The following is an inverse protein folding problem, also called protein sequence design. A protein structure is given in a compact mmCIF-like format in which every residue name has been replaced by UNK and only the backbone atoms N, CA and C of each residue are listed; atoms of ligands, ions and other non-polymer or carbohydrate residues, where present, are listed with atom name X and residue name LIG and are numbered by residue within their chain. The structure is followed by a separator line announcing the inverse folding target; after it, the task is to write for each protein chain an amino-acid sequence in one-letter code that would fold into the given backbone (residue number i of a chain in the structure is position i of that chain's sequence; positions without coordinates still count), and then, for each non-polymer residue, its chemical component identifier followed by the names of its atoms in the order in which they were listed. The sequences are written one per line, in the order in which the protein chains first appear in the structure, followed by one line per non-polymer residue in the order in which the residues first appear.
data_IF_030384866217
#
_entry.id   IF_030384866217
#
_cell.length_a   1.000
_cell.length_b   1.000
_cell.length_c   1.000
_cell.angle_alpha   90.00
_cell.angle_beta   90.00
_cell.angle_gamma   90.00
#
_symmetry.space_group_name_H-M   'P 1'
#
loop_
_entity.id
_entity.type
_entity.pdbx_description
1 polymer ?
#
# COMPACT_ATOMS: atom_id res chain seq x y z
N UNK A 1 -15.29 11.92 0.65
CA UNK A 1 -16.63 11.75 0.30
C UNK A 1 -17.41 12.17 -0.79
N UNK A 2 -17.09 12.99 -1.23
CA UNK A 2 -17.65 13.04 -3.02
C UNK A 2 -16.98 12.03 -4.20
N UNK A 3 -15.37 11.85 -4.01
CA UNK A 3 -15.00 10.74 -4.77
C UNK A 3 -15.67 9.90 -4.50
N UNK A 4 -15.94 9.15 -3.39
CA UNK A 4 -16.27 7.98 -3.30
C UNK A 4 -17.74 7.52 -2.91
N UNK A 5 -18.56 8.34 -3.07
CA UNK A 5 -19.92 8.88 -3.35
C UNK A 5 -20.38 8.43 -1.65
N UNK A 6 -19.59 9.03 -1.05
CA UNK A 6 -19.99 8.70 0.40
C UNK A 6 -19.50 7.37 0.53
N UNK A 7 -18.45 6.87 0.08
CA UNK A 7 -18.06 5.88 0.98
C UNK A 7 -18.92 4.25 0.49
N UNK A 8 -19.79 4.71 -0.51
CA UNK A 8 -20.62 3.66 -0.80
C UNK A 8 -20.12 1.89 -1.00
N UNK A 9 -21.15 1.30 -0.62
CA UNK A 9 -20.24 0.02 -0.87
C UNK A 9 -20.10 -0.85 -1.69
N UNK A 10 -20.54 -0.37 -3.37
CA UNK A 10 -20.19 -0.65 -4.82
C UNK A 10 -18.85 -0.29 -4.73
N UNK A 11 -18.03 0.83 -4.11
CA UNK A 11 -17.01 0.85 -4.19
C UNK A 11 -15.77 0.48 -3.27
N UNK A 12 -16.35 -0.57 -2.89
CA UNK A 12 -15.10 -1.32 -1.94
C UNK A 12 -14.00 -1.91 -2.59
N UNK A 13 -13.01 -1.74 -2.52
CA UNK A 13 -11.89 -1.81 -3.37
C UNK A 13 -11.03 -3.36 -2.31
N UNK A 14 -11.24 -3.74 -0.96
CA UNK A 14 -10.81 -4.14 -0.07
C UNK A 14 -11.42 -3.77 1.28
N UNK A 15 -11.35 -4.61 2.78
CA UNK A 15 -11.55 -4.63 3.84
C UNK A 15 -10.30 -5.50 4.70
N UNK A 16 -9.46 -4.90 5.41
CA UNK A 16 -8.71 -5.37 6.46
C UNK A 16 -9.05 -5.05 7.60
N UNK A 17 -8.00 -5.53 8.92
CA UNK A 17 -8.70 -5.15 9.97
C UNK A 17 -8.13 -3.33 10.39
N UNK A 18 -7.25 -2.74 9.52
CA UNK A 18 -7.14 -1.31 10.21
C UNK A 18 -7.54 -0.62 9.18
N UNK A 19 -8.70 -1.23 8.13
CA UNK A 19 -9.21 0.00 7.18
C UNK A 19 -9.95 -0.50 6.58
N UNK A 20 -10.35 0.23 5.64
CA UNK A 20 -11.25 0.18 4.09
C UNK A 20 -10.81 0.94 2.83
N UNK A 21 -10.49 0.19 2.35
CA UNK A 21 -9.99 0.75 0.62
C UNK A 21 -11.30 1.27 -0.09
N UNK A 22 -11.83 2.26 -0.67
CA UNK A 22 -12.06 2.50 -1.70
C UNK A 22 -11.80 2.99 -3.26
N UNK A 23 -12.93 2.72 -4.31
CA UNK A 23 -12.24 3.49 -5.28
C UNK A 23 -12.73 4.89 -5.54
N UNK A 24 -11.94 6.26 -5.97
CA UNK A 24 -12.77 6.70 -5.98
C UNK A 24 -12.78 7.79 -7.18
N UNK A 25 -13.07 8.70 -7.48
CA UNK A 25 -12.82 9.63 -8.96
C UNK A 25 -12.90 11.17 -8.37
N UNK A 26 -11.77 11.64 -8.72
CA UNK A 26 -12.26 13.20 -8.13
C UNK A 26 -12.62 13.84 -9.57
N UNK A 27 -12.71 15.44 -9.14
CA UNK A 27 -13.78 16.09 -10.41
C UNK A 27 -13.13 16.47 -11.41
N UNK A 28 -11.56 15.99 -11.55
CA UNK A 28 -10.61 15.79 -12.80
C UNK A 28 -10.92 14.78 -13.82
N UNK A 29 -11.90 13.60 -13.03
CA UNK A 29 -11.96 12.13 -13.57
C UNK A 29 -10.56 11.40 -13.24
N UNK A 30 -9.78 11.72 -12.88
CA UNK A 30 -8.62 10.40 -12.03
C UNK A 30 -8.97 9.64 -11.04
N UNK A 31 -9.13 8.68 -11.49
CA UNK A 31 -9.11 7.25 -10.67
C UNK A 31 -8.30 6.93 -9.32
N UNK A 32 -8.77 7.23 -8.16
CA UNK A 32 -7.48 7.14 -7.04
C UNK A 32 -8.38 5.65 -6.18
N UNK A 33 -7.67 5.29 -5.78
CA UNK A 33 -7.66 4.40 -3.90
C UNK A 33 -7.92 5.09 -2.94
N UNK A 34 -8.79 4.67 -1.93
CA UNK A 34 -9.15 5.60 -1.06
C UNK A 34 -9.06 4.69 0.96
N UNK A 35 -8.35 5.15 1.13
CA UNK A 35 -8.04 4.17 2.29
C UNK A 35 -8.34 4.83 3.39
N UNK A 36 -9.00 3.85 4.16
CA UNK A 36 -9.80 4.85 5.70
C UNK A 36 -9.63 3.98 6.65
N UNK A 37 -8.72 4.37 8.35
CA UNK A 37 -9.16 4.14 9.22
C UNK A 37 -10.72 3.69 9.37
N UNK A 38 -10.53 2.35 10.32
CA UNK A 38 -12.02 2.11 10.86
C UNK A 38 -12.30 2.50 12.33
N UNK A 39 -13.76 3.00 12.25
CA UNK A 39 -13.82 4.16 13.58
C UNK A 39 -13.40 2.59 14.81
N UNK A 40 -12.76 3.86 15.90
CA UNK A 40 -12.49 3.40 17.29
C UNK A 40 -11.15 2.22 17.25
N UNK A 41 -10.67 2.14 16.53
CA UNK A 41 -9.30 1.50 15.82
C UNK A 41 -8.25 2.45 15.97
N UNK A 42 -7.92 2.46 17.13
CA UNK A 42 -6.64 3.33 17.59
C UNK A 42 -5.42 2.94 16.80
N UNK A 43 -4.88 1.57 17.05
CA UNK A 43 -3.79 1.06 16.09
C UNK A 43 -4.15 1.61 14.46
N UNK A 44 -5.56 1.48 13.73
CA UNK A 44 -5.56 1.84 12.57
C UNK A 44 -5.47 2.91 12.78
N UNK A 45 -5.34 4.44 13.45
CA UNK A 45 -5.20 5.48 13.21
C UNK A 45 -3.30 5.54 12.78
N UNK A 46 -2.55 5.10 14.00
CA UNK A 46 -1.07 4.72 13.75
C UNK A 46 -0.93 4.23 12.97
N UNK A 47 -0.99 3.29 12.28
CA UNK A 47 -0.81 2.57 11.33
C UNK A 47 -0.66 3.43 9.55
N UNK A 48 -1.96 4.50 9.71
CA UNK A 48 -2.37 5.51 8.55
C UNK A 48 -1.43 6.59 9.15
N UNK A 49 -1.37 6.76 9.82
CA UNK A 49 0.05 8.30 9.87
C UNK A 49 1.05 7.93 9.79
N UNK A 50 1.53 6.12 10.04
CA UNK A 50 2.92 5.98 9.82
C UNK A 50 3.03 5.46 8.15
N UNK A 51 2.06 5.80 7.78
CA UNK A 51 2.14 5.20 6.19
C UNK A 51 2.05 6.43 5.38
N UNK A 52 1.73 7.69 6.14
CA UNK A 52 1.59 8.96 5.12
C UNK A 52 3.31 9.31 5.61
N UNK A 53 3.87 8.95 6.79
CA UNK A 53 5.25 9.42 6.87
C UNK A 53 6.34 8.57 6.16
N UNK A 54 5.82 7.60 5.85
CA UNK A 54 6.68 6.57 5.14
C UNK A 54 6.90 6.81 3.84
N UNK A 55 5.16 6.87 3.05
CA UNK A 55 5.53 7.30 1.76
C UNK A 55 5.65 8.91 1.22
N UNK A 56 5.73 9.93 2.12
CA UNK A 56 5.72 11.17 1.78
C UNK A 56 7.51 11.27 1.11
N UNK A 57 8.21 10.35 1.87
CA UNK A 57 9.73 9.99 1.13
C UNK A 57 10.21 9.32 0.04
N UNK A 58 9.08 8.84 -0.29
CA UNK A 58 9.71 8.13 -1.63
C UNK A 58 9.12 7.94 -2.39
N UNK A 59 9.83 7.44 -3.17
CA UNK A 59 9.25 7.50 -5.06
C UNK A 59 9.52 6.64 -6.00
N UNK A 60 8.88 5.19 -6.28
CA UNK A 60 9.42 4.20 -6.90
C UNK A 60 8.63 3.78 -7.84
N UNK A 61 8.93 3.24 -9.31
CA UNK A 61 7.95 2.75 -10.34
C UNK A 61 7.16 1.30 -9.23
N UNK A 62 7.95 1.07 -8.74
CA UNK A 62 7.37 -0.66 -8.01
C UNK A 62 7.14 -0.52 -6.44
N UNK A 63 6.50 0.68 -5.82
CA UNK A 63 5.95 1.15 -4.87
C UNK A 63 4.89 1.91 -5.12
N UNK A 64 3.68 1.67 -4.50
CA UNK A 64 1.80 2.64 -4.42
C UNK A 64 2.62 3.90 -4.68
N UNK A 65 1.89 4.88 -5.10
CA UNK A 65 2.08 5.94 -4.82
C UNK A 65 1.37 6.90 -4.24
N UNK A 66 1.20 7.81 -2.90
CA UNK A 66 0.78 8.29 -2.40
C UNK A 66 0.58 9.42 -2.80
N UNK A 67 -0.67 9.99 -3.13
CA UNK A 67 -1.00 11.40 -3.78
C UNK A 67 -1.50 12.67 -2.78
N UNK A 68 -2.02 11.98 -1.90
CA UNK A 68 -2.43 13.27 -0.96
C UNK A 68 -2.93 12.30 0.74
N UNK A 69 -3.07 13.06 1.60
CA UNK A 69 -4.20 12.17 2.94
C UNK A 69 -5.04 13.61 3.88
N UNK A 70 -5.69 13.29 4.11
CA UNK A 70 -6.57 14.26 5.22
C UNK A 70 -6.48 13.58 6.43
N UNK A 71 -5.45 14.21 7.26
CA UNK A 71 -5.22 13.76 8.62
C UNK A 71 -6.23 14.39 10.10
N UNK A 72 -6.43 15.81 9.69
CA UNK A 72 -7.23 16.56 10.71
C UNK A 72 -8.67 16.02 10.55
N UNK A 73 -9.23 14.68 10.43
CA UNK A 73 -10.22 14.38 10.54
C UNK A 73 -10.24 13.08 11.58
N UNK A 74 -11.48 12.75 12.42
CA UNK A 74 -11.55 11.82 13.29
C UNK A 74 -11.31 10.80 12.44
N UNK A 75 -11.03 10.33 11.46
CA UNK A 75 -10.98 9.05 10.54
C UNK A 75 -9.84 9.91 9.52
N UNK A 76 -8.16 9.40 10.03
CA UNK A 76 -7.58 9.79 8.39
C UNK A 76 -7.74 9.02 7.39
N UNK A 77 -7.42 10.06 6.35
CA UNK A 77 -7.97 9.28 5.27
C UNK A 77 -6.06 9.73 4.01
N UNK A 78 -5.90 8.54 3.64
CA UNK A 78 -5.10 8.10 2.41
C UNK A 78 -5.43 8.04 0.70
N UNK A 79 -5.09 8.66 0.34
CA UNK A 79 -5.43 9.15 -1.37
C UNK A 79 -3.98 8.24 -2.08
N UNK A 80 -4.44 7.49 -3.00
CA UNK A 80 -3.35 6.77 -3.74
C UNK A 80 -3.78 7.08 -5.06
N UNK A 81 -2.71 6.82 -6.20
CA UNK A 81 -2.79 6.06 -7.32
C UNK A 81 -3.66 4.76 -6.89
N UNK A 82 -4.92 4.84 -8.04
CA UNK A 82 -5.50 3.51 -8.54
C UNK A 82 -4.65 2.54 -9.18
N UNK A 83 -4.69 1.31 -8.74
CA UNK A 83 -4.01 0.33 -9.51
C UNK A 83 -5.16 -0.96 -9.88
N UNK A 84 -5.47 -0.98 -10.98
CA UNK A 84 -6.93 -1.11 -11.62
C UNK A 84 -6.68 -3.38 -11.56
N UNK A 85 -5.39 -3.70 -11.88
CA UNK A 85 -5.93 -4.89 -11.84
C UNK A 85 -5.84 -6.09 -10.23
N UNK A 86 -6.24 -5.04 -9.07
CA UNK A 86 -6.08 -5.92 -7.99
C UNK A 86 -5.11 -6.43 -7.45
N UNK A 87 -4.47 -7.73 -6.87
CA UNK A 87 -3.26 -8.24 -6.20
C UNK A 87 -2.59 -9.13 -6.53
N UNK A 88 -1.70 -9.62 -6.28
CA UNK A 88 -0.67 -10.95 -6.76
C UNK A 88 -1.78 -12.25 -6.14
N UNK A 89 -2.01 -11.92 -5.10
CA UNK A 89 -3.10 -12.87 -4.57
C UNK A 89 -4.15 -13.35 -4.95
N UNK A 90 -4.74 -12.81 -5.79
CA UNK A 90 -5.54 -13.11 -6.73
C UNK A 90 -5.54 -13.56 -7.76
N UNK A 91 -4.70 -12.97 -8.55
CA UNK A 91 -3.92 -13.44 -9.77
C UNK A 91 -3.46 -14.99 -9.20
N UNK A 92 -2.69 -15.25 -8.03
CA UNK A 92 -2.05 -16.80 -7.59
C UNK A 92 -3.34 -17.78 -7.71
N UNK A 93 -4.42 -17.26 -7.13
CA UNK A 93 -5.38 -18.18 -6.89
C UNK A 93 -6.72 -18.03 -7.88
N UNK A 94 -6.53 -17.86 -9.15
CA UNK A 94 -7.44 -18.38 -10.08
C UNK A 94 -8.12 -16.84 -10.79
N UNK A 95 -8.14 -15.81 -9.89
CA UNK A 95 -8.49 -14.49 -10.78
C UNK A 95 -7.93 -13.91 -12.31
N UNK A 96 -6.61 -14.66 -12.25
CA UNK A 96 -5.97 -14.24 -13.25
C UNK A 96 -4.97 -15.14 -14.08
N UNK A 97 -4.52 -15.46 -15.37
CA UNK A 97 -3.72 -16.51 -15.57
C UNK A 97 -2.50 -15.95 -16.11
N UNK A 98 -1.41 -15.76 -15.02
CA UNK A 98 -0.24 -15.27 -15.31
C UNK A 98 0.44 -15.81 -15.93
N UNK A 99 1.33 -15.94 -17.15
CA UNK A 99 2.34 -16.89 -17.60
C UNK A 99 3.62 -16.60 -16.22
N UNK A 100 4.39 -17.79 -16.56
CA UNK A 100 5.92 -17.97 -16.05
C UNK A 100 7.06 -17.01 -15.87
N UNK A 101 6.98 -15.93 -17.08
CA UNK A 101 7.59 -14.95 -17.47
C UNK A 101 6.90 -13.46 -17.31
N UNK A 102 5.59 -13.42 -16.32
CA UNK A 102 4.88 -12.02 -15.71
C UNK A 102 5.16 -12.36 -14.40
N UNK A 103 5.29 -13.71 -13.80
CA UNK A 103 5.51 -14.52 -12.76
C UNK A 103 6.87 -13.40 -11.84
N UNK A 104 7.52 -13.84 -13.08
CA UNK A 104 9.45 -13.65 -12.79
C UNK A 104 9.62 -12.27 -12.82
N UNK A 105 8.59 -11.32 -13.63
CA UNK A 105 8.93 -9.75 -13.84
C UNK A 105 7.94 -9.32 -12.50
N UNK A 106 7.26 -9.95 -12.09
CA UNK A 106 6.75 -9.48 -11.00
C UNK A 106 7.71 -9.21 -9.79
N UNK A 107 7.96 -10.41 -9.47
CA UNK A 107 9.04 -10.70 -8.38
C UNK A 107 10.27 -9.84 -8.55
N UNK A 108 11.03 -9.75 -9.73
CA UNK A 108 11.44 -8.88 -9.94
C UNK A 108 11.38 -7.59 -9.71
N UNK A 109 10.44 -7.05 -10.17
CA UNK A 109 9.98 -5.32 -9.70
C UNK A 109 9.53 -5.33 -8.51
N UNK A 110 9.12 -6.54 -7.59
CA UNK A 110 8.49 -5.87 -6.40
C UNK A 110 9.88 -6.66 -5.76
N UNK A 111 11.19 -6.91 -5.97
CA UNK A 111 12.41 -6.94 -4.67
C UNK A 111 13.34 -5.77 -6.22
N UNK A 112 12.97 -4.93 -6.58
CA UNK A 112 13.54 -3.75 -7.13
C UNK A 112 12.76 -2.47 -6.38
N UNK A 113 11.70 -2.14 -5.99
CA UNK A 113 10.73 -1.46 -4.85
C UNK A 113 11.46 -1.76 -3.46
N UNK A 114 11.56 -2.99 -2.91
CA UNK A 114 12.08 -3.73 -1.61
C UNK A 114 13.53 -3.25 -1.76
N UNK A 115 14.31 -3.12 -2.62
CA UNK A 115 15.97 -2.74 -2.68
C UNK A 115 15.85 -1.29 -2.09
N UNK A 116 15.19 -0.05 -3.45
CA UNK A 116 14.99 1.14 -3.11
C UNK A 116 14.53 1.55 -1.65
N UNK A 117 13.75 0.90 -1.02
CA UNK A 117 13.80 1.33 0.34
C UNK A 117 14.63 0.96 0.85
N UNK A 118 15.54 0.16 0.74
CA UNK A 118 16.65 -0.27 1.98
C UNK A 118 17.90 0.38 1.27
N UNK A 119 18.18 0.70 0.76
CA UNK A 119 19.38 0.98 -0.08
C UNK A 119 19.81 2.66 -0.31
N UNK A 120 18.32 2.86 -1.04
CA UNK A 120 17.94 4.12 -1.62
C UNK A 120 17.37 5.51 -0.85
N UNK A 121 16.31 4.64 0.28
CA UNK A 121 15.46 5.53 0.96
C UNK A 121 16.66 5.76 2.52
N UNK A 122 16.67 7.09 2.87
CA UNK A 122 17.59 8.20 3.86
C UNK A 122 16.73 8.42 4.98
N UNK A 123 15.90 7.78 6.34
CA UNK A 123 16.80 6.41 6.68
C UNK A 123 16.12 5.24 5.97
N UNK A 124 16.72 4.05 5.93
CA UNK A 124 16.34 2.75 5.14
C UNK A 124 15.11 2.41 5.71
N UNK A 125 14.25 1.86 5.15
CA UNK A 125 12.98 1.96 5.15
C UNK A 125 12.31 0.01 5.34
N UNK A 126 12.24 -0.43 6.11
CA UNK A 126 11.72 -2.08 6.27
C UNK A 126 10.39 -1.86 6.44
N UNK A 127 9.65 -3.13 5.23
CA UNK A 127 8.39 -2.85 4.58
C UNK A 127 7.38 -3.54 6.09
N UNK A 128 7.98 -4.56 6.59
CA UNK A 128 7.83 -5.84 7.48
C UNK A 128 6.67 -6.46 7.39
N UNK A 129 5.34 -6.29 6.06
CA UNK A 129 4.47 -7.04 5.65
C UNK A 129 4.56 -7.65 4.05
N UNK A 130 5.55 -7.71 3.69
CA UNK A 130 5.93 -8.17 2.41
C UNK A 130 4.68 -9.38 1.98
N UNK A 131 3.92 -9.86 1.54
CA UNK A 131 3.27 -10.28 1.38
C UNK A 131 2.32 -10.33 -0.43
N UNK A 132 1.79 -11.69 -1.16
CA UNK A 132 1.03 -11.38 -2.32
C UNK A 132 0.17 -10.58 -1.96
N UNK A 133 -0.78 -10.60 -1.64
CA UNK A 133 -1.75 -9.80 -1.56
C UNK A 133 -1.61 -7.95 -0.98
N UNK A 134 -0.37 -7.58 -0.72
CA UNK A 134 0.43 -6.15 -0.99
C UNK A 134 1.48 -5.87 -1.83
N UNK A 135 1.02 -7.08 -2.87
CA UNK A 135 1.96 -6.66 -4.29
C UNK A 135 0.22 -6.29 -5.29
N UNK A 136 0.53 -4.86 -5.62
CA UNK A 136 -0.54 -4.84 -6.40
C UNK A 136 -0.48 -4.51 -7.90
N UNK A 137 -1.25 -5.10 -9.06
CA UNK A 137 -1.43 -5.18 -10.56
C UNK A 137 -1.89 -4.28 -11.21
N UNK A 138 -0.77 -3.04 -11.74
CA UNK A 138 -1.20 -2.24 -12.73
C UNK A 138 -1.90 -3.03 -14.20
N UNK A 139 -2.24 -2.06 -14.58
CA UNK A 139 -2.90 -2.04 -16.23
C UNK A 139 -2.01 -2.89 -17.40
N UNK A 140 -0.72 -2.62 -16.45
CA UNK A 140 -0.03 -3.07 -17.55
C UNK A 140 1.07 -4.60 -17.04
N UNK A 141 0.68 -5.25 -16.52
CA UNK A 141 0.73 -6.05 -15.05
C UNK A 141 2.70 -5.91 -14.40
N UNK A 142 2.87 -4.57 -14.38
CA UNK A 142 3.83 -4.41 -13.19
C UNK A 142 3.40 -4.09 -12.33
N UNK A 143 3.96 -4.79 -10.67
CA UNK A 143 4.25 -4.79 -9.71
C UNK A 143 4.30 -3.55 -8.76
N UNK A 144 3.43 -3.17 -8.03
CA UNK A 144 3.45 -1.84 -7.19
C UNK A 144 3.16 -2.81 -5.60
N UNK A 145 4.34 -2.25 -4.47
CA UNK A 145 4.31 -2.92 -3.53
C UNK A 145 3.12 -1.96 -2.61
N UNK A 146 2.56 -2.78 -1.93
CA UNK A 146 1.74 -1.70 -1.30
C UNK A 146 1.46 -1.97 0.20
N UNK A 147 0.50 -1.06 1.02
CA UNK A 147 0.37 -0.94 2.57
C UNK A 147 1.62 -1.04 3.47
N UNK A 148 2.05 0.06 3.70
CA UNK A 148 3.17 0.77 4.69
C UNK A 148 2.68 0.82 5.82
N UNK A 149 1.41 0.36 6.78
CA UNK A 149 1.30 0.59 7.79
C UNK A 149 2.14 0.13 8.70
N UNK A 150 2.60 -1.17 8.39
CA UNK A 150 3.57 -1.75 9.66
C UNK A 150 5.43 -1.22 9.14
N UNK A 151 5.39 -0.48 8.78
CA UNK A 151 6.73 -0.10 7.81
C UNK A 151 7.67 0.39 9.21
N UNK A 152 9.13 0.56 9.03
CA UNK A 152 9.65 1.29 9.85
C UNK A 152 10.84 1.97 9.08
N UNK A 153 11.09 2.94 9.74
CA UNK A 153 12.79 3.54 9.28
C UNK A 153 13.86 2.53 10.48
N UNK A 154 14.56 2.45 9.98
CA UNK A 154 16.28 2.15 10.73
C UNK A 154 16.54 3.38 11.18
N UNK A 155 16.36 3.36 12.81
CA UNK A 155 17.35 4.33 13.74
C UNK A 155 18.76 4.17 13.56
N UNK A 156 19.04 5.27 12.99
CA UNK A 156 21.06 5.03 12.70
C UNK A 156 21.77 4.87 13.94
N UNK A 157 21.24 5.23 15.31
CA UNK A 157 22.10 4.99 16.49
C UNK A 157 22.07 3.49 16.87
N UNK A 158 20.93 2.42 16.46
CA UNK A 158 20.48 1.35 17.33
C UNK A 158 21.40 0.08 15.89
N UNK A 159 22.50 -0.42 16.99
CA UNK A 159 23.10 -2.12 16.17
C UNK A 159 22.13 -2.96 16.00
N UNK A 160 20.95 -2.63 16.20
CA UNK A 160 20.04 -3.49 16.14
C UNK A 160 18.36 -3.19 15.99
N UNK A 161 17.95 -3.34 14.80
CA UNK A 161 16.59 -2.85 14.30
C UNK A 161 15.77 -4.27 14.70
N UNK A 162 15.10 -3.95 16.49
CA UNK A 162 14.13 -5.36 16.75
C UNK A 162 13.00 -5.52 15.68
N UNK A 163 13.01 -6.37 15.14
CA UNK A 163 12.42 -6.98 14.51
C UNK A 163 11.37 -8.03 15.11
N UNK A 164 9.95 -7.72 15.97
CA UNK A 164 9.55 -8.55 15.88
C UNK A 164 8.91 -9.19 14.74
N UNK A 165 8.94 -10.39 14.48
CA UNK A 165 8.71 -11.73 13.41
C UNK A 165 7.12 -11.22 13.23
N UNK A 166 6.96 -9.79 12.08
CA UNK A 166 5.10 -9.47 12.16
C UNK A 166 4.80 -10.38 10.88
N UNK A 167 4.85 -11.62 10.23
CA UNK A 167 4.07 -12.20 9.01
C UNK A 167 3.15 -13.07 9.31
N UNK A 168 2.05 -12.98 7.94
CA UNK A 168 0.91 -13.79 7.89
C UNK A 168 1.81 -14.95 7.57
N UNK A 169 1.34 -15.96 8.50
CA UNK A 169 1.44 -17.48 8.48
C UNK A 169 0.78 -18.00 6.95
#
# INVERSE_FOLDING_TARGET
KKATNDFARDRVLGCGGFGEVYKGILDDGTEVAIKSAKIGNVKGVDQVLNEVKILSQVNHRSLVRLLGCCVDSELPLLVYEYVPNGNLFEHLNGYGDLDWKVRLQIGLQSAEGLAYLHSAAYPPIYHRDVKSSNILIDKFLNAKVADFGLSRLAEPDLSHVSTCAQGTL
#
